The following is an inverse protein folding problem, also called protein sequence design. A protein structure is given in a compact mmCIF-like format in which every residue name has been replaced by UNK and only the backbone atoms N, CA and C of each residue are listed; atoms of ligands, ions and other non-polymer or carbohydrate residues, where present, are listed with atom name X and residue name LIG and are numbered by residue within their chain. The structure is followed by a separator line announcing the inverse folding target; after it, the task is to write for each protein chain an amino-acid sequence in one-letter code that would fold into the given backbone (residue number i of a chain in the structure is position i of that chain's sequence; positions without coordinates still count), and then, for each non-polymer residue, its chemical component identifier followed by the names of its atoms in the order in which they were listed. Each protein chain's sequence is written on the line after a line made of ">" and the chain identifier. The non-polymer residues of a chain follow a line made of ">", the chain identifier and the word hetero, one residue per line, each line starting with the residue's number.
data_IF_875923907850
#
_entry.id   IF_875923907850
#
_cell.length_a   1.000
_cell.length_b   1.000
_cell.length_c   1.000
_cell.angle_alpha   90.00
_cell.angle_beta   90.00
_cell.angle_gamma   90.00
#
_symmetry.space_group_name_H-M   'P 1'
#
loop_
_entity.id
_entity.type
_entity.pdbx_description
1 polymer ?
#
# COMPACT_ATOMS: atom_id res chain seq x y z
N UNK A 1 9.03 7.32 -9.66
CA UNK A 1 8.50 6.07 -9.07
C UNK A 1 9.62 5.28 -9.65
N UNK A 2 9.99 4.24 -8.74
CA UNK A 2 11.33 3.16 -9.46
C UNK A 2 10.62 2.34 -10.25
N UNK A 3 11.61 1.77 -11.66
CA UNK A 3 11.58 0.52 -12.27
C UNK A 3 12.41 -0.65 -11.99
N UNK A 4 12.03 -1.93 -12.37
CA UNK A 4 12.37 -2.81 -11.45
C UNK A 4 14.50 -2.37 -11.76
N UNK A 5 14.96 -3.20 -10.85
CA UNK A 5 16.53 -2.98 -10.66
C UNK A 5 16.98 -1.39 -10.68
N UNK A 6 16.27 -0.36 -10.34
CA UNK A 6 16.29 0.51 -9.59
C UNK A 6 16.62 0.90 -8.49
N UNK A 7 18.04 1.44 -8.01
CA UNK A 7 18.36 1.90 -6.43
C UNK A 7 18.05 3.18 -6.45
N UNK A 8 17.43 3.43 -4.97
CA UNK A 8 17.46 4.92 -4.08
C UNK A 8 16.97 4.55 -2.68
N UNK A 9 17.08 6.16 -2.14
CA UNK A 9 17.11 5.83 -0.56
C UNK A 9 15.48 6.63 -0.49
N UNK A 10 15.24 6.54 0.71
CA UNK A 10 14.23 7.36 1.36
C UNK A 10 14.43 8.43 1.93
N UNK A 11 14.66 9.73 0.88
CA UNK A 11 15.12 10.95 1.40
C UNK A 11 13.56 11.60 2.61
N UNK A 12 12.74 10.97 2.61
CA UNK A 12 11.87 11.37 4.14
C UNK A 12 10.45 10.73 4.20
N UNK A 13 9.99 10.69 5.29
CA UNK A 13 8.65 9.72 5.65
C UNK A 13 7.82 11.10 5.92
N UNK A 14 6.74 11.15 4.78
CA UNK A 14 5.31 11.72 4.80
C UNK A 14 4.70 11.41 5.12
N UNK A 15 4.36 11.33 6.83
CA UNK A 15 3.34 9.87 7.26
C UNK A 15 3.00 10.43 8.60
N UNK A 16 1.58 9.80 9.01
CA UNK A 16 1.50 9.67 10.33
C UNK A 16 2.24 9.01 11.31
N UNK A 17 2.48 9.25 12.40
CA UNK A 17 3.50 8.49 13.42
C UNK A 17 2.86 7.31 13.49
N UNK A 18 1.88 6.50 13.44
CA UNK A 18 1.57 5.40 13.35
C UNK A 18 2.35 4.38 12.21
N UNK A 19 2.26 5.19 10.77
CA UNK A 19 2.47 4.56 10.00
C UNK A 19 4.17 4.48 9.73
N UNK A 20 4.89 5.52 10.11
CA UNK A 20 6.54 5.76 10.18
C UNK A 20 6.72 4.68 11.59
N UNK A 21 6.32 4.38 12.51
CA UNK A 21 6.77 3.50 13.31
C UNK A 21 6.08 1.79 12.41
N UNK A 22 5.47 1.75 11.82
CA UNK A 22 5.21 0.72 10.94
C UNK A 22 6.04 0.06 9.88
N UNK A 23 6.93 1.13 9.56
CA UNK A 23 8.06 1.50 8.34
C UNK A 23 9.31 1.08 9.06
N UNK A 24 9.28 1.71 10.37
CA UNK A 24 10.49 1.31 11.44
C UNK A 24 10.74 -0.26 11.50
N UNK A 25 9.48 -0.92 11.99
CA UNK A 25 9.14 -1.96 12.26
C UNK A 25 9.94 -3.34 10.40
N UNK A 26 9.69 -2.43 9.37
CA UNK A 26 9.89 -3.15 8.01
C UNK A 26 11.57 -3.02 7.43
N UNK A 27 11.81 -2.55 8.98
CA UNK A 27 13.55 -1.87 8.10
C UNK A 27 13.46 -0.56 7.22
N UNK A 28 12.79 0.05 7.38
CA UNK A 28 12.43 1.48 6.62
C UNK A 28 12.52 2.62 7.36
N UNK A 29 13.85 3.14 7.21
CA UNK A 29 13.76 4.48 7.85
C UNK A 29 14.23 5.72 6.72
N UNK A 30 14.67 6.69 7.09
CA UNK A 30 15.07 7.83 6.50
C UNK A 30 16.62 7.73 6.06
N UNK A 31 16.96 8.06 5.05
CA UNK A 31 18.35 7.41 4.05
C UNK A 31 18.27 6.14 4.26
N UNK A 32 17.73 4.77 4.40
CA UNK A 32 17.33 3.89 4.14
C UNK A 32 17.87 3.60 2.40
N UNK A 33 18.55 2.98 2.16
CA UNK A 33 19.02 2.65 0.47
C UNK A 33 17.73 1.28 0.33
N UNK A 34 17.39 1.72 -0.92
CA UNK A 34 16.44 0.70 -1.34
C UNK A 34 16.42 -0.19 -2.74
N UNK A 35 16.52 -1.04 -3.43
CA UNK A 35 16.46 -1.58 -4.37
C UNK A 35 15.11 -2.12 -4.54
N UNK A 36 14.72 -1.47 -5.98
CA UNK A 36 13.04 -2.30 -6.78
C UNK A 36 13.25 -3.40 -7.53
N UNK A 37 12.86 -4.63 -6.55
CA UNK A 37 12.98 -5.94 -7.20
C UNK A 37 11.93 -5.88 -8.20
N UNK A 38 10.60 -5.83 -8.09
CA UNK A 38 9.81 -6.43 -9.29
C UNK A 38 8.60 -5.70 -8.73
N UNK A 39 7.55 -5.32 -9.79
CA UNK A 39 6.13 -5.14 -9.87
C UNK A 39 5.05 -6.24 -9.30
N UNK A 40 4.87 -6.36 -9.05
CA UNK A 40 3.52 -7.59 -8.42
C UNK A 40 2.32 -6.75 -8.82
N UNK A 41 1.00 -7.18 -9.52
CA UNK A 41 0.23 -7.01 -9.31
C UNK A 41 -0.64 -6.59 -8.23
N UNK A 42 -1.37 -5.84 -7.64
CA UNK A 42 -2.38 -5.97 -6.60
C UNK A 42 -3.24 -7.34 -6.34
N UNK A 43 -2.62 -7.25 -4.83
CA UNK A 43 -3.02 -9.08 -5.09
C UNK A 43 -4.05 -9.45 -4.13
N UNK A 44 -5.11 -10.39 -4.00
CA UNK A 44 -6.23 -10.89 -2.79
C UNK A 44 -5.39 -12.31 -2.11
N UNK A 45 -5.99 -12.27 -0.63
CA UNK A 45 -5.77 -13.50 -0.16
C UNK A 45 -6.71 -14.19 0.24
N UNK A 46 -7.06 -15.30 0.38
CA UNK A 46 -8.05 -15.68 0.82
C UNK A 46 -7.68 -16.89 2.13
N UNK A 47 -7.98 -16.73 3.46
CA UNK A 47 -7.16 -17.37 4.46
C UNK A 47 -8.20 -17.73 5.30
N UNK A 48 -8.03 -19.24 6.20
CA UNK A 48 -9.06 -19.58 7.23
C UNK A 48 -8.34 -18.92 8.71
N UNK A 49 -9.15 -18.32 9.37
CA UNK A 49 -9.02 -17.86 10.74
C UNK A 49 -9.93 -18.25 11.31
N UNK A 50 -9.45 -18.91 12.75
CA UNK A 50 -10.56 -20.05 13.64
C UNK A 50 -11.35 -20.59 12.79
N UNK A 51 -11.46 -21.18 11.86
CA UNK A 51 -12.25 -22.25 11.09
C UNK A 51 -13.26 -21.43 9.81
N UNK A 52 -13.15 -19.86 10.00
CA UNK A 52 -13.71 -19.29 8.79
C UNK A 52 -12.98 -18.59 8.23
N UNK A 53 -13.55 -18.24 6.54
CA UNK A 53 -12.92 -17.86 5.91
C UNK A 53 -12.89 -16.26 5.93
N UNK A 54 -11.82 -15.48 5.85
CA UNK A 54 -11.42 -14.24 5.33
C UNK A 54 -11.08 -13.92 3.93
N UNK A 55 -11.34 -12.98 3.78
CA UNK A 55 -10.70 -12.30 2.26
C UNK A 55 -10.05 -11.16 2.92
N UNK A 56 -8.56 -11.09 2.54
CA UNK A 56 -7.78 -9.63 2.67
C UNK A 56 -7.30 -8.85 1.69
N UNK A 57 -7.13 -7.46 1.23
CA UNK A 57 -5.68 -6.71 0.18
C UNK A 57 -5.15 -7.52 0.66
N UNK A 58 -3.95 -7.18 -0.21
CA UNK A 58 -2.74 -6.94 -0.47
C UNK A 58 -2.36 -5.48 1.06
N UNK A 59 -3.21 -4.74 0.68
CA UNK A 59 -2.80 -3.68 2.09
C UNK A 59 -3.41 -4.13 3.42
N UNK A 60 -4.11 -5.08 3.65
CA UNK A 60 -4.02 -5.84 4.81
C UNK A 60 -3.39 -6.92 5.31
N UNK A 61 -3.22 -7.70 4.18
CA UNK A 61 -2.21 -8.56 4.78
C UNK A 61 -0.85 -8.01 4.88
N UNK A 62 -0.18 -7.23 4.45
CA UNK A 62 0.82 -6.36 4.29
C UNK A 62 1.31 -6.25 5.80
N UNK A 63 -0.10 -5.37 6.80
CA UNK A 63 0.33 -5.21 8.41
C UNK A 63 -0.18 -6.20 9.19
N UNK A 64 -0.35 -6.85 8.62
CA UNK A 64 -0.06 -8.54 9.93
C UNK A 64 1.35 -9.33 9.83
N UNK A 65 1.73 -9.12 10.84
CA UNK A 65 3.07 -9.77 11.30
C UNK A 65 2.91 -10.83 12.06
N UNK A 66 3.17 -12.41 11.60
CA UNK A 66 3.12 -13.79 11.95
C UNK A 66 4.35 -13.81 12.15
N UNK A 67 4.60 -15.44 12.53
CA UNK A 67 5.29 -16.03 12.85
C UNK A 67 5.12 -17.25 12.38
N UNK A 68 5.92 -18.17 11.80
CA UNK A 68 6.43 -19.28 11.38
C UNK A 68 7.55 -19.93 11.15
N UNK A 69 7.83 -21.50 11.92
CA UNK A 69 9.25 -22.01 11.85
C UNK A 69 9.86 -21.18 13.04
N UNK A 70 9.89 -20.43 13.87
CA UNK A 70 10.45 -19.19 14.68
C UNK A 70 10.81 -18.20 13.79
N UNK A 71 10.43 -17.68 12.71
CA UNK A 71 10.57 -16.58 11.25
C UNK A 71 9.60 -15.83 11.87
N UNK A 72 10.12 -14.60 12.09
CA UNK A 72 8.68 -13.33 12.02
C UNK A 72 8.82 -12.67 9.87
N UNK A 73 7.64 -12.44 9.66
CA UNK A 73 7.78 -11.92 8.32
C UNK A 73 6.17 -10.88 8.38
N UNK A 74 5.68 -10.38 7.65
CA UNK A 74 4.44 -10.10 7.01
C UNK A 74 3.67 -11.00 6.49
N UNK A 75 2.49 -11.41 7.07
CA UNK A 75 1.41 -12.37 6.21
C UNK A 75 1.11 -12.61 4.30
N UNK A 76 1.50 -10.89 3.85
CA UNK A 76 1.48 -10.86 2.80
C UNK A 76 3.72 -11.89 2.23
N UNK A 77 4.10 -11.94 2.93
CA UNK A 77 4.84 -12.94 2.26
C UNK A 77 5.39 -14.09 2.89
N UNK A 78 4.00 -14.70 3.49
CA UNK A 78 4.09 -15.77 3.79
C UNK A 78 3.53 -17.22 3.32
N UNK A 79 3.97 -18.27 3.42
CA UNK A 79 4.00 -19.41 2.54
C UNK A 79 2.36 -20.10 2.88
N UNK A 80 1.61 -19.98 1.52
CA UNK A 80 0.22 -20.95 2.11
C UNK A 80 0.57 -22.46 2.11
N UNK A 81 -1.13 -22.33 2.78
CA UNK A 81 -1.36 -24.41 3.17
C UNK A 81 -0.57 -24.25 4.49
N UNK A 82 -0.01 -23.17 5.41
CA UNK A 82 0.37 -23.48 6.64
C UNK A 82 -0.09 -22.60 7.63
N UNK A 83 -0.16 -22.89 9.36
CA UNK A 83 -0.71 -22.53 10.02
C UNK A 83 0.58 -21.22 10.48
N UNK A 84 -0.06 -20.03 11.03
CA UNK A 84 1.01 -18.75 11.11
C UNK A 84 0.38 -18.46 11.82
N UNK A 85 0.99 -18.08 13.27
CA UNK A 85 0.60 -16.83 14.31
C UNK A 85 0.34 -15.72 14.44
N UNK A 86 -0.36 -14.96 14.13
CA UNK A 86 -0.55 -13.84 14.43
C UNK A 86 0.69 -12.89 15.77
N UNK A 87 1.35 -12.42 15.38
CA UNK A 87 2.35 -11.82 17.00
C UNK A 87 1.68 -10.50 16.70
N UNK A 88 1.70 -9.36 15.82
CA UNK A 88 1.35 -8.03 15.89
C UNK A 88 0.36 -7.43 14.54
N UNK A 89 -0.27 -6.56 15.21
CA UNK A 89 -1.05 -5.90 14.04
C UNK A 89 -0.59 -4.39 13.66
N UNK A 90 -0.08 -3.89 12.21
CA UNK A 90 0.53 -3.09 11.88
C UNK A 90 -0.54 -1.69 11.68
N UNK A 91 0.10 -0.60 12.13
CA UNK A 91 -0.73 0.65 11.51
C UNK A 91 -1.53 1.63 12.52
N UNK A 92 -2.12 2.15 12.48
CA UNK A 92 -3.15 3.35 13.40
C UNK A 92 -4.25 2.75 13.76
N UNK A 93 -4.97 3.23 15.06
CA UNK A 93 -5.82 2.30 15.43
C UNK A 93 -6.70 2.38 14.17
N UNK A 94 -7.38 3.29 13.80
CA UNK A 94 -8.31 2.66 13.05
C UNK A 94 -8.16 1.94 11.60
N UNK A 95 -6.98 1.53 11.22
CA UNK A 95 -6.23 -0.08 10.51
C UNK A 95 -6.86 -1.11 11.12
N UNK A 96 -5.64 -0.76 12.46
CA UNK A 96 -6.00 -2.21 13.54
C UNK A 96 -7.36 -2.66 13.83
N UNK A 97 -8.34 -1.62 14.23
CA UNK A 97 -9.99 -2.03 14.14
C UNK A 97 -9.94 -2.22 13.42
N UNK A 98 -9.67 -2.32 12.09
CA UNK A 98 -10.55 -3.03 10.91
C UNK A 98 -10.11 -4.62 10.93
N UNK A 99 -9.10 -4.74 11.22
CA UNK A 99 -8.62 -5.87 11.30
C UNK A 99 -8.60 -6.98 12.38
N UNK A 100 -8.80 -6.44 13.42
CA UNK A 100 -9.77 -6.52 14.76
C UNK A 100 -11.16 -6.85 14.70
N UNK A 101 -11.65 -6.48 13.73
CA UNK A 101 -13.35 -6.90 13.31
C UNK A 101 -13.49 -7.83 12.29
N UNK A 102 -12.12 -8.56 11.47
CA UNK A 102 -12.22 -9.35 10.85
C UNK A 102 -11.48 -10.44 11.90
N UNK A 103 -11.52 -10.54 13.32
CA UNK A 103 -11.24 -11.19 14.64
C UNK A 103 -10.06 -11.19 14.13
N UNK A 104 -8.80 -10.78 13.82
CA UNK A 104 -7.43 -10.98 13.73
C UNK A 104 -6.95 -10.15 15.12
N UNK A 105 -5.93 -10.98 15.72
CA UNK A 105 -5.54 -10.57 17.20
C UNK A 105 -4.50 -11.51 17.07
N UNK A 106 -3.25 -10.80 18.26
CA UNK A 106 -2.30 -11.24 18.41
C UNK A 106 -2.38 -12.81 19.25
N UNK A 107 -1.76 -13.83 18.82
CA UNK A 107 -2.44 -14.96 19.28
C UNK A 107 -3.03 -16.23 18.31
N UNK A 108 -3.38 -15.60 17.59
CA UNK A 108 -4.67 -15.88 16.87
C UNK A 108 -4.04 -16.94 15.73
N UNK A 109 -4.66 -18.14 15.11
CA UNK A 109 -3.65 -18.55 14.23
C UNK A 109 -4.40 -18.53 12.40
N UNK A 110 -4.32 -18.24 11.56
CA UNK A 110 -4.25 -17.87 10.20
C UNK A 110 -3.95 -19.02 9.57
N UNK A 111 -4.22 -19.22 8.60
CA UNK A 111 -3.68 -19.82 7.67
C UNK A 111 -3.98 -19.90 5.83
N UNK A 112 -3.08 -19.00 4.95
CA UNK A 112 -3.40 -18.60 3.71
C UNK A 112 -4.17 -19.89 2.82
N UNK A 113 -4.96 -19.95 2.47
CA UNK A 113 -5.45 -20.76 0.98
C UNK A 113 -4.94 -20.65 -0.27
N UNK A 114 -5.18 -19.59 -0.23
CA UNK A 114 -5.19 -18.73 -1.83
C UNK A 114 -4.18 -17.81 -1.92
N UNK A 115 -3.90 -17.37 -2.70
CA UNK A 115 -3.37 -15.77 -2.94
C UNK A 115 -3.12 -15.68 -4.63
N UNK A 116 -3.94 -14.79 -5.01
CA UNK A 116 -4.31 -14.49 -6.44
C UNK A 116 -4.47 -12.74 -6.80
N UNK A 117 -4.49 -12.48 -8.02
CA UNK A 117 -4.33 -10.96 -8.79
C UNK A 117 -5.75 -10.76 -7.98
N UNK A 118 -6.06 -9.27 -7.61
CA UNK A 118 -7.18 -9.03 -6.83
C UNK A 118 -7.58 -8.52 -8.07
N UNK A 119 -9.02 -8.94 -8.35
CA UNK A 119 -9.87 -8.53 -9.34
C UNK A 119 -10.13 -7.17 -9.18
N UNK A 120 -10.00 -6.34 -10.25
CA UNK A 120 -10.12 -4.98 -10.21
C UNK A 120 -12.02 -5.23 -10.09
N UNK A 121 -12.76 -5.07 -9.38
CA UNK A 121 -13.91 -5.23 -9.74
C UNK A 121 -14.69 -4.01 -9.20
N UNK A 122 -15.33 -2.96 -9.77
CA UNK A 122 -15.50 -1.92 -9.13
C UNK A 122 -16.25 -1.33 -10.65
N UNK A 123 -17.42 -0.58 -10.49
CA UNK A 123 -17.93 -0.39 -11.81
C UNK A 123 -17.54 0.73 -12.82
N UNK A 124 -16.25 1.13 -12.40
CA UNK A 124 -15.49 2.02 -12.84
C UNK A 124 -14.14 1.47 -12.88
N UNK A 125 -14.09 1.07 -13.93
CA UNK A 125 -12.53 0.16 -14.62
C UNK A 125 -11.42 1.37 -14.46
N UNK A 126 -10.07 1.30 -15.18
CA UNK A 126 -8.86 2.08 -15.45
C UNK A 126 -9.39 3.26 -15.49
N UNK A 127 -10.75 3.99 -16.00
CA UNK A 127 -10.84 6.07 -16.11
C UNK A 127 -10.57 5.77 -14.71
N UNK A 128 -9.48 6.08 -14.16
CA UNK A 128 -9.10 7.51 -13.13
C UNK A 128 -8.93 8.76 -13.67
N UNK A 129 -9.16 9.83 -13.39
CA UNK A 129 -8.58 11.24 -14.02
C UNK A 129 -7.53 11.24 -13.13
N UNK A 130 -6.06 11.44 -13.78
CA UNK A 130 -5.21 11.96 -12.64
C UNK A 130 -5.02 12.84 -12.81
N UNK A 131 -4.60 13.99 -11.84
CA UNK A 131 -3.82 15.61 -11.60
C UNK A 131 -2.22 15.27 -11.45
N UNK A 132 -1.80 15.73 -11.96
CA UNK A 132 -0.34 15.38 -11.73
C UNK A 132 0.17 17.35 -11.41
N UNK A 133 0.78 17.75 -9.88
CA UNK A 133 1.47 19.12 -10.16
C UNK A 133 2.84 19.08 -10.37
N UNK A 134 3.24 20.20 -10.73
CA UNK A 134 4.91 20.11 -10.60
C UNK A 134 5.67 19.79 -9.72
N UNK A 135 5.49 20.01 -8.71
CA UNK A 135 6.32 19.00 -7.05
C UNK A 135 6.27 17.27 -7.94
N UNK A 136 5.43 17.16 -8.80
CA UNK A 136 5.49 15.38 -8.57
C UNK A 136 4.45 14.88 -7.85
N UNK A 137 3.45 15.71 -7.60
CA UNK A 137 2.11 14.86 -6.43
C UNK A 137 1.70 14.61 -7.02
N UNK A 138 0.68 13.33 -7.35
CA UNK A 138 -0.36 12.82 -7.82
C UNK A 138 -2.31 12.42 -7.52
N UNK A 139 -2.80 13.17 -7.54
CA UNK A 139 -4.40 13.17 -7.73
C UNK A 139 -5.12 11.90 -8.52
N UNK A 140 -5.04 10.50 -7.93
CA UNK A 140 -6.48 10.00 -8.48
C UNK A 140 -7.84 10.10 -8.21
N UNK A 141 -8.35 10.44 -8.83
CA UNK A 141 -9.63 11.07 -8.80
C UNK A 141 -10.78 10.35 -9.88
N UNK A 142 -11.67 9.81 -8.86
CA UNK A 142 -13.00 9.02 -9.17
C UNK A 142 -13.57 9.35 -10.72
N UNK A 143 -14.29 9.44 -11.20
CA UNK A 143 -14.75 10.39 -12.13
C UNK A 143 -15.71 11.65 -11.76
N UNK A 144 -16.52 11.08 -10.39
CA UNK A 144 -17.69 11.63 -9.71
C UNK A 144 -16.74 13.00 -8.72
N UNK A 145 -15.56 12.77 -8.73
CA UNK A 145 -14.63 13.44 -7.55
C UNK A 145 -14.06 14.55 -8.96
N UNK A 146 -13.94 13.91 -10.38
CA UNK A 146 -12.67 14.45 -11.17
C UNK A 146 -14.09 15.86 -11.70
N UNK A 147 -15.33 15.52 -12.22
CA UNK A 147 -16.20 16.19 -12.22
C UNK A 147 -16.62 17.75 -11.52
N UNK A 148 -16.20 17.47 -10.53
CA UNK A 148 -16.48 18.07 -9.07
C UNK A 148 -15.45 19.19 -9.19
N UNK A 149 -13.98 19.20 -10.33
CA UNK A 149 -12.78 20.17 -10.02
C UNK A 149 -12.82 21.23 -10.86
N UNK A 150 -13.27 22.53 -10.98
CA UNK A 150 -12.91 23.36 -12.04
C UNK A 150 -11.29 23.70 -12.26
N UNK A 151 -11.12 23.64 -13.25
CA UNK A 151 -9.49 24.03 -13.96
C UNK A 151 -9.89 25.14 -14.73
N UNK A 152 -8.61 26.11 -14.72
CA UNK A 152 -8.25 27.33 -15.51
C UNK A 152 -6.94 27.03 -16.23
N UNK A 153 -7.19 27.07 -17.38
CA UNK A 153 -6.30 27.02 -18.37
C UNK A 153 -5.28 28.41 -18.77
N UNK A 154 -4.24 28.19 -18.18
CA UNK A 154 -3.55 29.24 -18.36
C UNK A 154 -3.54 30.16 -19.43
N UNK A 155 -3.69 31.56 -19.13
CA UNK A 155 -3.45 32.58 -20.87
C UNK A 155 -1.88 32.81 -21.39
N UNK A 156 -2.19 32.28 -22.68
CA UNK A 156 -0.74 32.64 -23.18
C UNK A 156 0.27 33.47 -22.96
N UNK A 157 -0.07 35.08 -22.23
CA UNK A 157 0.96 35.26 -21.37
C UNK A 157 1.47 35.01 -20.56
N UNK A 158 0.50 33.59 -19.63
CA UNK A 158 1.01 33.58 -18.51
C UNK A 158 1.70 32.10 -18.84
N UNK A 159 1.66 31.78 -19.76
CA UNK A 159 2.42 29.94 -20.36
C UNK A 159 4.19 30.78 -20.80
N UNK A 160 4.20 31.97 -21.42
CA UNK A 160 5.78 33.08 -21.62
C UNK A 160 6.51 33.10 -20.70
N UNK A 161 5.62 33.81 -19.73
CA UNK A 161 6.21 34.10 -18.04
C UNK A 161 6.27 32.86 -17.57
N UNK A 162 6.28 31.27 -17.15
CA UNK A 162 5.88 30.51 -16.27
C UNK A 162 7.60 29.88 -16.11
N UNK A 163 8.09 29.76 -14.86
CA UNK A 163 9.28 29.25 -14.72
C UNK A 163 9.60 27.54 -15.75
N UNK A 164 10.73 27.81 -16.57
CA UNK A 164 10.89 26.48 -17.07
C UNK A 164 10.73 25.14 -16.15
N UNK A 165 9.83 24.04 -16.09
CA UNK A 165 9.51 22.63 -15.34
C UNK A 165 11.48 22.28 -15.17
N UNK A 166 11.49 22.59 -14.03
CA UNK A 166 13.02 21.89 -13.63
C UNK A 166 12.42 19.54 -13.68
N UNK A 167 12.85 20.02 -15.29
CA UNK A 167 13.36 18.54 -15.22
C UNK A 167 14.64 17.84 -14.29
N UNK A 168 14.71 17.08 -13.43
CA UNK A 168 15.40 16.55 -12.56
C UNK A 168 15.08 14.71 -12.70
#
# INVERSE_FOLDING_TARGET
>A
EMNPDEEGHVEGLMCGSALEKGLSVLGIQENDRLKMLHRIPPMEYRAVLDGRHVHLSEGAAAKIWVTTAGRFMQLALAPTGRPLVVERLLGGRRSVGVLESLGLSPGKTITIQEVSPARVAGPYGPCQTVIFTSSGLRFYLRPDQARSILVRFPTQDEYENAPEPVMK
#
